data_IF_100815949428
#
_entry.id   IF_100815949428
#
_cell.length_a   1.000
_cell.length_b   1.000
_cell.length_c   1.000
_cell.angle_alpha   90.00
_cell.angle_beta   90.00
_cell.angle_gamma   90.00
#
_symmetry.space_group_name_H-M   'P 1'
#
loop_
_entity.id
_entity.type
_entity.pdbx_description
1 polymer ?
#
# COMPACT_ATOMS: atom_id res chain seq x y z
N UNK A 1 60.92 9.89 -8.31
CA UNK A 1 59.25 10.06 -8.53
C UNK A 1 59.20 9.76 -7.08
N UNK A 2 58.31 11.26 -6.16
CA UNK A 2 57.95 11.31 -5.25
C UNK A 2 56.78 10.49 -4.76
N UNK A 3 56.60 9.20 -3.97
CA UNK A 3 55.49 8.80 -3.89
C UNK A 3 54.23 9.45 -2.40
N UNK A 4 53.21 9.72 -3.22
CA UNK A 4 52.72 11.00 -2.21
C UNK A 4 51.54 9.56 -1.74
N UNK A 5 51.52 9.65 -0.29
CA UNK A 5 50.29 8.84 0.34
C UNK A 5 49.16 9.48 0.54
N UNK A 6 47.92 9.13 -0.34
CA UNK A 6 46.80 9.50 0.19
C UNK A 6 46.11 8.86 1.33
N UNK A 7 46.25 9.65 2.10
CA UNK A 7 45.15 9.08 3.42
C UNK A 7 43.94 9.45 3.14
N UNK A 8 43.35 7.77 2.79
CA UNK A 8 41.89 7.77 2.50
C UNK A 8 41.06 8.38 4.25
N UNK A 9 40.36 9.17 4.51
CA UNK A 9 39.41 9.17 5.74
C UNK A 9 38.35 8.68 5.01
N UNK A 10 38.46 7.39 5.46
CA UNK A 10 37.19 6.24 6.17
C UNK A 10 36.10 7.07 6.84
N UNK A 11 35.37 7.59 6.51
CA UNK A 11 34.02 8.51 7.39
C UNK A 11 33.49 7.03 7.60
N UNK A 12 33.27 6.64 8.64
CA UNK A 12 32.47 5.92 9.33
C UNK A 12 31.10 6.66 9.89
N UNK A 13 30.18 5.93 8.64
CA UNK A 13 28.23 6.13 8.92
C UNK A 13 27.90 5.76 10.28
N UNK A 14 28.03 6.46 10.86
CA UNK A 14 27.37 5.46 12.68
C UNK A 14 25.66 5.91 12.28
N UNK A 15 25.42 4.69 11.90
CA UNK A 15 23.51 4.47 12.07
C UNK A 15 23.13 4.94 13.39
N UNK A 16 23.23 5.93 13.67
CA UNK A 16 22.02 6.49 14.66
C UNK A 16 20.44 6.12 14.70
N UNK A 17 20.22 4.50 15.02
CA UNK A 17 19.19 4.30 15.35
C UNK A 17 18.26 3.76 16.66
N UNK A 18 18.97 3.13 17.67
CA UNK A 18 18.62 2.69 18.59
C UNK A 18 18.30 3.34 19.27
N UNK A 19 18.71 4.56 19.64
CA UNK A 19 19.04 5.44 21.35
C UNK A 19 17.96 5.94 21.44
N UNK A 20 17.52 6.83 20.59
CA UNK A 20 16.00 7.49 20.55
C UNK A 20 14.57 7.28 21.27
N UNK A 21 14.11 5.95 19.91
CA UNK A 21 13.56 5.04 20.49
C UNK A 21 13.22 4.56 21.80
N UNK A 22 14.37 3.96 22.23
CA UNK A 22 14.27 3.27 23.88
C UNK A 22 14.69 4.70 24.68
N UNK A 23 14.18 5.77 24.13
CA UNK A 23 14.12 6.93 25.36
C UNK A 23 13.12 7.72 25.31
N UNK A 24 12.29 7.46 24.32
CA UNK A 24 10.88 7.70 24.05
C UNK A 24 9.62 6.22 25.00
N UNK A 25 10.71 5.23 25.57
CA UNK A 25 9.59 4.53 26.17
C UNK A 25 9.24 3.55 25.02
N UNK A 26 9.26 2.98 24.11
CA UNK A 26 9.21 2.37 22.82
C UNK A 26 9.15 0.82 22.68
N UNK A 27 8.72 -0.28 22.93
CA UNK A 27 9.74 -1.17 22.97
C UNK A 27 10.63 -1.63 21.50
N UNK A 28 11.08 -1.84 21.56
CA UNK A 28 11.89 -2.08 20.64
C UNK A 28 11.24 -3.38 19.76
N UNK A 29 10.41 -4.63 20.08
CA UNK A 29 10.03 -5.40 19.34
C UNK A 29 8.55 -4.96 18.78
N UNK A 30 7.71 -4.17 19.70
CA UNK A 30 6.78 -3.05 18.74
C UNK A 30 7.34 -2.17 17.78
N UNK A 31 8.62 -1.81 18.17
CA UNK A 31 9.16 -0.78 16.80
C UNK A 31 9.14 -1.67 15.73
N UNK A 32 9.74 -2.71 15.80
CA UNK A 32 10.42 -4.32 14.50
C UNK A 32 9.05 -4.58 13.63
N UNK A 33 8.07 -4.85 14.85
CA UNK A 33 7.04 -4.58 14.11
C UNK A 33 6.39 -3.72 13.15
N UNK A 34 5.93 -2.98 13.49
CA UNK A 34 5.91 -1.74 13.34
C UNK A 34 6.39 -1.18 11.89
N UNK A 35 7.69 -1.55 11.64
CA UNK A 35 8.53 -1.50 10.68
C UNK A 35 7.89 -2.83 9.28
N UNK A 36 8.05 -3.85 9.87
CA UNK A 36 7.57 -5.17 8.76
C UNK A 36 6.07 -4.82 7.93
N UNK A 37 5.09 -3.85 9.31
CA UNK A 37 3.61 -3.70 8.96
C UNK A 37 3.40 -2.62 7.87
N UNK A 38 5.18 -1.54 7.67
CA UNK A 38 4.91 -0.39 7.06
C UNK A 38 5.48 -0.19 6.08
N UNK A 39 6.29 -1.62 5.97
CA UNK A 39 7.07 -2.14 4.51
C UNK A 39 6.22 -3.18 3.60
N UNK A 40 5.29 -3.89 4.22
CA UNK A 40 3.93 -4.42 3.22
C UNK A 40 3.01 -3.34 3.20
N UNK A 41 2.62 -2.66 3.89
CA UNK A 41 0.99 -2.00 3.69
C UNK A 41 1.09 -0.10 3.38
N UNK A 42 2.08 0.32 3.66
CA UNK A 42 2.94 1.74 3.31
C UNK A 42 3.88 1.99 2.49
N UNK A 43 5.02 2.01 2.51
CA UNK A 43 6.37 2.42 1.50
C UNK A 43 5.83 2.27 0.02
N UNK A 44 4.77 1.48 -0.52
CA UNK A 44 4.24 1.26 -1.63
C UNK A 44 4.07 2.98 -2.28
N UNK A 45 3.46 4.02 -0.94
CA UNK A 45 3.22 4.95 -1.55
C UNK A 45 4.43 5.78 -0.68
N UNK A 46 4.45 5.56 0.47
CA UNK A 46 5.29 6.85 1.92
C UNK A 46 6.65 6.71 1.40
N UNK A 47 7.59 5.50 -0.03
CA UNK A 47 8.20 5.24 0.29
C UNK A 47 9.41 4.44 1.70
N UNK A 48 10.45 3.87 1.45
CA UNK A 48 11.28 3.18 2.63
C UNK A 48 11.75 4.67 3.46
N UNK A 49 12.01 5.50 2.99
CA UNK A 49 12.75 6.72 3.65
C UNK A 49 11.83 7.68 4.04
N UNK A 50 10.06 7.28 3.91
CA UNK A 50 9.32 8.34 4.29
C UNK A 50 8.99 9.64 3.53
N UNK A 51 9.53 9.82 2.92
CA UNK A 51 9.74 10.78 2.05
C UNK A 51 8.41 11.00 0.52
N UNK A 52 7.72 9.48 0.30
CA UNK A 52 6.74 9.52 -0.38
C UNK A 52 6.97 10.39 -1.57
N UNK A 53 6.26 10.56 -2.65
CA UNK A 53 6.30 11.22 -4.07
C UNK A 53 5.93 12.71 -3.73
N UNK A 54 5.42 13.56 -3.41
CA UNK A 54 5.02 14.36 -3.34
C UNK A 54 4.47 15.40 -4.90
N UNK A 55 3.33 15.79 -4.86
CA UNK A 55 2.19 15.97 -4.25
C UNK A 55 1.51 14.94 -3.81
N UNK A 56 1.45 13.95 -4.53
CA UNK A 56 0.85 12.75 -5.29
C UNK A 56 0.53 11.89 -3.59
N UNK A 57 1.73 11.25 -3.08
CA UNK A 57 2.37 10.67 -1.71
C UNK A 57 2.85 11.75 -0.83
N UNK A 58 1.68 12.41 0.12
CA UNK A 58 3.08 13.28 1.08
C UNK A 58 3.95 12.07 1.61
N UNK A 59 5.05 13.29 2.21
CA UNK A 59 6.06 12.71 3.52
C UNK A 59 5.48 12.54 5.14
N UNK A 60 5.93 11.74 5.30
CA UNK A 60 5.51 10.96 6.63
C UNK A 60 7.10 11.63 7.55
N UNK A 61 8.70 11.24 7.42
CA UNK A 61 9.14 12.23 7.37
C UNK A 61 9.55 13.57 7.54
N UNK A 62 9.58 14.08 8.68
CA UNK A 62 9.73 15.68 9.33
C UNK A 62 7.97 15.94 9.14
N UNK A 63 6.88 15.25 9.31
CA UNK A 63 5.47 15.97 9.42
C UNK A 63 5.48 16.06 10.75
N UNK A 64 5.17 17.56 11.07
CA UNK A 64 4.31 17.89 12.66
C UNK A 64 3.34 17.30 12.82
N UNK A 65 2.24 17.21 11.50
CA UNK A 65 1.19 16.28 11.72
C UNK A 65 0.70 15.30 12.49
N UNK A 66 1.67 14.18 12.49
CA UNK A 66 1.70 13.45 12.79
C UNK A 66 2.33 13.36 14.60
N UNK A 67 2.24 14.39 14.95
CA UNK A 67 2.14 14.74 16.64
C UNK A 67 0.71 14.18 16.78
N UNK A 68 -0.55 14.55 16.10
CA UNK A 68 -1.78 14.15 16.53
C UNK A 68 -2.37 12.77 16.12
N UNK A 69 -1.86 11.54 17.20
CA UNK A 69 -2.22 10.02 17.42
C UNK A 69 -3.02 9.77 17.22
N UNK A 70 -4.58 10.25 17.32
CA UNK A 70 -5.68 10.04 16.74
C UNK A 70 -5.93 10.10 15.45
N UNK A 71 -5.61 11.67 14.76
CA UNK A 71 -5.25 11.62 13.65
C UNK A 71 -4.69 10.66 12.56
N UNK A 72 -3.35 10.36 12.85
CA UNK A 72 -2.85 8.61 12.35
C UNK A 72 -3.93 8.09 12.45
N UNK A 73 -4.29 7.38 13.85
CA UNK A 73 -5.17 5.99 13.88
C UNK A 73 -6.90 5.88 12.95
N UNK A 74 -7.30 6.96 12.53
CA UNK A 74 -7.98 7.51 12.09
C UNK A 74 -7.62 7.53 10.61
N UNK A 75 -6.59 7.90 9.91
CA UNK A 75 -5.77 7.75 8.77
C UNK A 75 -5.85 6.49 8.05
N UNK A 76 -5.07 5.20 9.39
CA UNK A 76 -4.79 3.80 8.91
C UNK A 76 -6.00 3.21 9.30
N UNK A 77 -6.91 3.86 9.85
CA UNK A 77 -8.32 2.86 10.00
C UNK A 77 -9.14 2.92 8.51
N UNK A 78 -9.43 4.21 8.52
CA UNK A 78 -10.23 4.32 7.75
C UNK A 78 -9.93 5.47 6.28
N UNK A 79 -8.78 5.17 5.99
CA UNK A 79 -8.10 5.27 4.54
C UNK A 79 -8.18 7.20 4.79
N UNK A 80 -8.45 7.77 3.63
CA UNK A 80 -8.46 9.47 3.13
C UNK A 80 -8.56 9.44 1.82
N UNK A 81 -8.68 10.54 1.16
CA UNK A 81 -8.96 10.79 0.03
C UNK A 81 -7.84 10.13 -1.05
N UNK A 82 -6.63 9.84 -1.01
CA UNK A 82 -6.22 8.22 -2.12
C UNK A 82 -5.49 7.34 -0.87
N UNK A 83 -5.83 7.31 0.04
CA UNK A 83 -4.98 6.51 1.28
C UNK A 83 -5.81 5.23 1.53
N UNK A 84 -5.64 4.04 1.26
CA UNK A 84 -6.56 3.02 1.62
C UNK A 84 -6.75 2.90 2.59
N UNK A 85 -8.40 2.51 3.26
CA UNK A 85 -8.51 1.62 4.70
C UNK A 85 -7.56 0.71 4.90
N UNK A 86 -7.23 0.39 6.32
CA UNK A 86 -6.65 -0.82 6.66
C UNK A 86 -7.33 -1.29 7.46
N UNK A 87 -8.77 -2.00 6.86
CA UNK A 87 -9.12 -2.33 8.84
C UNK A 87 -9.29 -3.51 8.99
N UNK A 88 -8.14 -4.45 7.94
CA UNK A 88 -7.77 -6.24 8.79
C UNK A 88 -6.53 -5.87 9.99
N UNK A 89 -5.80 -4.77 10.34
CA UNK A 89 -4.73 -4.55 11.22
C UNK A 89 -6.02 -4.22 12.51
N UNK A 90 -5.25 -5.06 13.58
CA UNK A 90 -5.76 -4.98 15.02
C UNK A 90 -5.35 -3.63 15.67
N UNK A 91 -5.63 -3.26 17.30
CA UNK A 91 -5.60 -2.31 17.41
C UNK A 91 -3.70 -1.85 17.75
N UNK A 92 -3.38 -3.17 18.28
CA UNK A 92 -2.08 -3.78 18.51
C UNK A 92 -0.94 -3.38 17.49
N UNK A 93 -1.79 -3.98 15.92
CA UNK A 93 -0.80 -3.17 14.63
C UNK A 93 -0.89 -2.04 14.57
N UNK A 94 -1.83 -1.20 14.48
CA UNK A 94 -2.12 -0.11 14.54
C UNK A 94 -1.20 0.87 15.36
N UNK A 95 -1.21 0.52 16.95
CA UNK A 95 -0.22 1.01 17.74
C UNK A 95 0.84 1.04 17.69
N UNK A 96 1.56 -0.35 16.56
CA UNK A 96 2.84 -0.93 16.13
C UNK A 96 3.10 0.01 15.14
N UNK A 97 2.50 0.05 14.08
CA UNK A 97 3.04 1.08 12.79
C UNK A 97 2.45 2.65 12.93
N UNK A 98 2.00 2.99 13.88
CA UNK A 98 1.91 4.27 14.37
C UNK A 98 2.93 4.74 15.16
N UNK A 99 3.97 3.87 16.00
CA UNK A 99 5.04 4.49 16.68
C UNK A 99 5.50 4.84 15.96
N UNK A 100 6.66 3.03 14.72
CA UNK A 100 6.76 3.44 13.82
C UNK A 100 6.91 4.85 13.42
N UNK A 101 5.71 5.14 12.26
CA UNK A 101 5.95 5.91 11.50
C UNK A 101 5.90 7.49 12.46
N UNK A 102 5.68 7.84 14.15
CA UNK A 102 6.33 8.50 14.33
C UNK A 102 7.51 8.69 14.94
N UNK A 103 8.83 8.43 14.83
CA UNK A 103 9.60 7.67 15.58
C UNK A 103 10.69 7.06 14.33
N UNK A 104 10.27 6.94 13.10
CA UNK A 104 10.87 6.71 11.99
C UNK A 104 11.71 8.11 11.79
N UNK A 105 12.78 7.87 10.93
CA UNK A 105 13.46 9.21 10.21
C UNK A 105 13.72 10.27 10.79
N UNK A 106 13.15 11.15 10.67
CA UNK A 106 13.83 12.77 11.47
C UNK A 106 12.16 13.03 12.10
N UNK A 107 11.56 11.99 12.42
CA UNK A 107 10.58 11.76 13.50
C UNK A 107 10.74 11.75 14.76
N UNK A 108 9.55 12.05 16.08
CA UNK A 108 10.94 11.79 17.56
C UNK A 108 9.05 12.32 18.48
N UNK A 109 8.00 11.38 18.19
CA UNK A 109 6.87 11.85 19.19
C UNK A 109 6.60 10.59 20.05
N UNK A 110 6.18 10.80 21.15
CA UNK A 110 5.25 10.35 22.13
C UNK A 110 4.83 9.05 21.81
N UNK A 111 5.11 7.89 22.49
CA UNK A 111 4.09 6.65 22.50
C UNK A 111 3.27 6.79 22.26
N UNK A 112 2.42 5.88 21.26
CA UNK A 112 0.92 5.66 21.43
C UNK A 112 0.74 4.34 21.95
N UNK A 113 -0.11 3.80 22.88
CA UNK A 113 -0.31 2.93 23.36
C UNK A 113 -1.69 1.83 22.50
N UNK A 114 -2.00 0.80 22.81
CA UNK A 114 -2.52 -0.35 22.15
C UNK A 114 -4.56 0.11 22.99
N UNK A 115 -4.55 0.86 23.93
CA UNK A 115 -5.13 1.54 24.80
C UNK A 115 -5.65 2.15 24.08
N UNK A 116 -4.94 3.18 23.92
CA UNK A 116 -5.21 5.02 23.32
C UNK A 116 -5.60 4.12 22.09
N UNK A 117 -5.32 3.58 21.30
CA UNK A 117 -5.59 3.23 20.10
C UNK A 117 -6.83 2.51 19.68
N UNK A 118 -7.26 1.78 20.66
CA UNK A 118 -8.73 0.96 20.89
C UNK A 118 -9.90 2.17 21.48
N UNK A 119 -9.75 2.92 22.45
CA UNK A 119 -10.00 4.19 22.55
C UNK A 119 -10.50 4.67 21.35
N UNK A 120 -9.48 5.43 20.36
CA UNK A 120 -9.63 5.87 18.96
C UNK A 120 -10.64 4.97 18.54
N UNK A 121 -10.74 4.23 17.77
CA UNK A 121 -11.36 3.58 16.83
C UNK A 121 -12.21 2.86 17.30
N UNK A 122 -13.06 3.06 18.86
CA UNK A 122 -14.32 2.63 19.68
C UNK A 122 -14.82 3.98 19.05
N UNK A 123 -14.56 5.29 19.30
CA UNK A 123 -14.81 6.72 18.92
C UNK A 123 -15.31 6.95 17.53
N UNK A 124 -15.15 6.28 16.68
CA UNK A 124 -14.63 6.43 15.17
C UNK A 124 -15.87 5.22 15.00
N UNK A 125 -17.00 4.99 16.02
CA UNK A 125 -18.08 3.91 15.62
C UNK A 125 -17.89 2.32 15.55
N UNK A 126 -16.41 1.78 16.63
CA UNK A 126 -16.10 0.97 16.79
C UNK A 126 -15.71 -0.22 16.27
N UNK A 127 -14.77 -1.19 15.95
CA UNK A 127 -14.52 -2.47 15.47
C UNK A 127 -16.04 -2.87 14.86
N UNK A 128 -16.65 -2.80 14.20
CA UNK A 128 -18.07 -3.26 13.26
C UNK A 128 -17.38 -3.35 12.02
N UNK A 129 -16.14 -3.83 11.90
CA UNK A 129 -15.83 -4.75 11.05
C UNK A 129 -16.93 -5.23 9.90
N UNK A 130 -17.02 -4.34 8.82
CA UNK A 130 -18.37 -4.56 7.94
C UNK A 130 -18.01 -5.85 7.42
N UNK A 131 -18.80 -7.43 7.86
CA UNK A 131 -18.06 -8.68 7.48
C UNK A 131 -16.99 -9.01 7.55
N UNK A 132 -16.80 -10.38 7.30
CA UNK A 132 -15.32 -10.93 7.22
C UNK A 132 -14.60 -10.47 6.16
N UNK A 133 -13.53 -10.97 6.18
CA UNK A 133 -12.12 -10.67 5.53
C UNK A 133 -12.61 -11.44 4.42
N UNK A 134 -12.54 -11.18 2.95
CA UNK A 134 -12.32 -12.36 1.65
C UNK A 134 -10.53 -12.20 1.14
N UNK A 135 -10.89 -13.16 -0.02
CA UNK A 135 -10.18 -13.34 -1.02
C UNK A 135 -10.26 -13.12 -1.95
N UNK A 136 -9.55 -12.56 -2.92
CA UNK A 136 -9.74 -12.66 -3.97
C UNK A 136 -10.19 -13.60 -4.75
N UNK A 137 -10.04 -15.18 -4.29
CA UNK A 137 -10.18 -16.31 -4.44
C UNK A 137 -11.62 -16.33 -4.37
N UNK A 138 -12.20 -15.60 -3.45
CA UNK A 138 -13.77 -15.75 -3.26
C UNK A 138 -15.13 -15.64 -4.42
N UNK A 139 -15.08 -15.36 -5.56
CA UNK A 139 -15.75 -14.73 -6.31
C UNK A 139 -15.75 -13.25 -6.84
N UNK A 140 -15.31 -12.72 -5.95
CA UNK A 140 -15.30 -11.50 -5.59
C UNK A 140 -16.05 -10.07 -6.49
N UNK A 141 -15.69 -10.92 -8.32
CA UNK A 141 -16.05 -10.22 -8.90
C UNK A 141 -17.06 -11.29 -10.15
N UNK A 142 -17.62 -10.18 -11.42
CA UNK A 142 -18.48 -11.20 -12.62
C UNK A 142 -18.20 -11.22 -13.74
N UNK A 143 -18.57 -11.81 -14.07
CA UNK A 143 -17.88 -12.26 -15.38
C UNK A 143 -17.73 -11.06 -16.72
N UNK A 144 -19.57 -10.58 -16.41
CA UNK A 144 -19.99 -9.35 -17.11
C UNK A 144 -18.88 -8.02 -16.59
N UNK A 145 -18.28 -8.09 -15.31
CA UNK A 145 -17.58 -6.98 -14.82
C UNK A 145 -15.98 -7.53 -15.68
N UNK A 146 -15.57 -8.20 -15.35
CA UNK A 146 -14.35 -8.41 -16.32
C UNK A 146 -14.00 -8.19 -17.94
N UNK A 147 -15.30 -8.52 -18.22
CA UNK A 147 -15.59 -8.37 -19.79
C UNK A 147 -15.65 -7.04 -20.06
N UNK A 148 -15.97 -6.22 -19.25
CA UNK A 148 -15.88 -4.64 -19.72
C UNK A 148 -14.76 -4.05 -19.11
N UNK A 149 -14.31 -4.79 -18.00
CA UNK A 149 -12.42 -4.77 -17.61
C UNK A 149 -11.49 -4.73 -18.58
N UNK A 150 -11.72 -5.64 -19.79
CA UNK A 150 -11.00 -6.27 -20.75
C UNK A 150 -11.29 -4.87 -22.00
N UNK A 151 -11.92 -4.87 -22.26
CA UNK A 151 -12.69 -3.60 -23.31
C UNK A 151 -11.91 -1.91 -22.91
N UNK A 152 -12.19 -1.85 -21.49
CA UNK A 152 -10.97 -0.69 -21.04
C UNK A 152 -9.64 -0.48 -21.14
N UNK A 153 -9.26 -1.56 -20.38
CA UNK A 153 -8.04 -2.19 -20.37
C UNK A 153 -7.09 -2.37 -21.72
N UNK A 154 -7.29 -2.69 -22.94
CA UNK A 154 -7.03 -2.85 -24.02
C UNK A 154 -6.78 -1.07 -24.61
N UNK A 155 -7.36 -0.21 -24.39
CA UNK A 155 -7.18 1.10 -24.59
C UNK A 155 -6.64 1.96 -23.77
N UNK A 156 -6.51 1.56 -22.54
CA UNK A 156 -5.75 2.69 -21.20
C UNK A 156 -4.30 1.89 -21.17
N UNK A 157 -4.40 0.64 -21.15
CA UNK A 157 -3.20 0.38 -20.04
C UNK A 157 -2.94 -0.65 -21.55
N UNK A 158 -3.33 -1.84 -21.89
CA UNK A 158 -2.90 -3.19 -22.68
C UNK A 158 -1.05 -2.04 -23.57
N UNK A 159 -1.42 -0.99 -24.16
CA UNK A 159 -0.13 -0.25 -24.79
C UNK A 159 1.10 -0.19 -24.05
N UNK A 160 1.21 -0.15 -22.76
CA UNK A 160 2.11 -0.37 -21.61
C UNK A 160 2.57 -1.88 -20.75
N UNK A 161 1.16 -2.09 -20.59
CA UNK A 161 1.31 -3.28 -19.56
C UNK A 161 1.19 -5.02 -20.72
N UNK A 162 1.22 -4.82 -21.82
CA UNK A 162 1.10 -6.06 -22.87
C UNK A 162 -0.54 -6.29 -22.70
N UNK A 163 -1.24 -6.69 -24.09
CA UNK A 163 -2.62 -7.01 -24.68
C UNK A 163 -3.07 -8.00 -23.58
N UNK A 164 -2.21 -9.57 -23.02
CA UNK A 164 -2.14 -10.09 -21.79
C UNK A 164 -1.81 -9.80 -20.66
N UNK A 165 -1.65 -8.69 -20.08
CA UNK A 165 -1.12 -8.18 -18.84
C UNK A 165 -0.10 -8.41 -18.12
N UNK A 166 1.49 -9.40 -19.30
CA UNK A 166 2.42 -10.12 -18.77
C UNK A 166 3.33 -8.94 -19.01
N UNK A 167 3.15 -7.53 -19.16
CA UNK A 167 4.30 -6.32 -19.44
C UNK A 167 5.87 -6.99 -20.22
N UNK A 168 6.80 -6.31 -20.48
CA UNK A 168 8.00 -6.19 -20.99
C UNK A 168 9.05 -7.03 -20.34
N UNK A 169 9.64 -7.68 -20.60
CA UNK A 169 10.11 -8.04 -21.64
C UNK A 169 9.96 -8.82 -22.85
N UNK A 170 8.60 -9.37 -22.17
CA UNK A 170 8.01 -10.76 -23.60
C UNK A 170 7.60 -10.07 -24.71
N UNK A 171 7.18 -9.13 -24.55
CA UNK A 171 7.38 -8.04 -26.22
C UNK A 171 8.80 -7.38 -26.55
N UNK A 172 9.38 -7.75 -27.36
CA UNK A 172 10.69 -6.82 -27.51
C UNK A 172 10.60 -5.19 -27.93
N UNK A 173 9.20 -5.18 -28.50
CA UNK A 173 8.63 -3.79 -29.20
C UNK A 173 8.30 -3.06 -28.01
N UNK A 174 8.09 -3.42 -26.63
CA UNK A 174 7.11 -2.26 -25.30
C UNK A 174 8.11 -1.67 -24.95
N UNK A 175 7.70 -0.70 -23.87
CA UNK A 175 8.78 -0.27 -22.72
C UNK A 175 8.88 -1.07 -21.91
N UNK A 176 10.08 -0.90 -20.66
CA UNK A 176 10.20 -1.84 -19.29
C UNK A 176 8.63 -1.68 -18.96
N UNK A 177 7.82 -2.49 -18.45
CA UNK A 177 6.87 -2.57 -17.96
C UNK A 177 6.14 -3.10 -17.16
N UNK A 178 5.83 -3.28 -15.62
CA UNK A 178 5.57 -4.61 -14.85
C UNK A 178 3.96 -5.14 -14.99
N UNK A 179 4.10 -6.43 -15.45
CA UNK A 179 2.79 -7.18 -15.32
C UNK A 179 2.07 -7.25 -14.23
N UNK A 180 0.77 -7.38 -14.90
CA UNK A 180 -0.83 -6.89 -14.00
C UNK A 180 -1.16 -8.07 -14.01
N UNK A 181 -0.33 -9.01 -13.94
CA UNK A 181 -1.37 -10.57 -13.38
C UNK A 181 -0.35 -11.55 -12.99
N UNK A 182 -0.95 -12.98 -12.71
CA UNK A 182 -0.04 -14.28 -12.14
C UNK A 182 0.92 -13.70 -11.33
N UNK A 183 2.17 -15.01 -11.23
CA UNK A 183 2.98 -14.68 -10.01
C UNK A 183 4.12 -13.30 -9.89
N UNK A 184 4.46 -12.83 -11.76
CA UNK A 184 5.40 -11.48 -11.45
C UNK A 184 4.10 -10.29 -10.40
N UNK A 185 2.76 -10.36 -10.55
CA UNK A 185 1.85 -9.86 -9.65
C UNK A 185 2.07 -9.72 -8.14
N UNK A 186 2.00 -10.85 -7.97
CA UNK A 186 1.50 -11.24 -6.94
C UNK A 186 3.19 -10.89 -5.77
N UNK A 187 4.25 -10.69 -6.26
CA UNK A 187 5.53 -10.35 -5.58
C UNK A 187 5.39 -8.80 -5.29
N UNK A 188 4.70 -7.86 -5.80
CA UNK A 188 4.47 -6.59 -5.25
C UNK A 188 2.84 -6.54 -4.41
N UNK A 189 2.08 -7.49 -4.59
CA UNK A 189 0.71 -6.74 -4.41
C UNK A 189 0.12 -8.11 -3.60
N UNK A 190 1.39 -9.54 -3.16
CA UNK A 190 0.60 -10.40 -2.23
C UNK A 190 0.23 -9.46 -0.77
N UNK A 191 -0.83 -10.00 0.19
CA UNK A 191 -0.97 -9.32 1.26
C UNK A 191 -1.30 -7.88 1.17
N UNK A 192 -1.88 -7.46 0.36
CA UNK A 192 -2.31 -5.84 0.03
C UNK A 192 -3.80 -6.42 -0.19
N UNK A 193 -4.80 -5.24 -0.14
CA UNK A 193 -6.02 -5.17 -0.24
C UNK A 193 -6.61 -4.81 -1.77
N UNK A 194 -7.38 -5.20 -2.35
CA UNK A 194 -7.78 -4.69 -3.78
C UNK A 194 -7.94 -3.27 -3.54
N UNK A 195 -8.23 -2.41 -2.30
CA UNK A 195 -8.63 -0.75 -2.07
C UNK A 195 -7.00 -0.32 -2.11
N UNK A 196 -5.71 -1.08 -2.03
CA UNK A 196 -4.52 -0.82 -2.54
C UNK A 196 -4.36 -0.41 -3.49
N UNK A 197 -4.48 -1.24 -4.35
CA UNK A 197 -4.66 -1.53 -5.59
C UNK A 197 -5.19 -0.52 -6.31
N UNK A 198 -6.52 -0.35 -6.16
CA UNK A 198 -7.72 0.87 -6.75
C UNK A 198 -6.73 1.77 -6.41
N UNK A 199 -6.13 2.34 -5.33
CA UNK A 199 -6.10 4.15 -5.11
C UNK A 199 -4.05 3.93 -5.75
N UNK A 200 -3.80 3.15 -5.60
CA UNK A 200 -2.65 3.46 -6.66
C UNK A 200 -2.18 3.26 -8.10
N UNK A 201 -3.55 2.54 -8.55
CA UNK A 201 -3.61 2.38 -9.57
C UNK A 201 -4.06 3.99 -10.49
N UNK A 202 -5.31 4.57 -9.67
CA UNK A 202 -5.75 5.67 -9.75
C UNK A 202 -5.03 6.58 -9.69
N UNK A 203 -4.20 6.72 -8.70
CA UNK A 203 -3.23 7.46 -8.40
C UNK A 203 -1.54 7.97 -9.45
N UNK A 204 -1.53 6.77 -9.91
CA UNK A 204 -0.05 6.47 -10.64
C UNK A 204 -0.60 6.04 -12.23
N UNK A 205 -1.84 6.03 -12.50
CA UNK A 205 -1.96 5.39 -13.78
C UNK A 205 -3.21 5.92 -14.47
N UNK A 206 -3.17 6.09 -15.75
CA UNK A 206 -2.09 5.84 -16.74
C UNK A 206 -1.09 7.09 -16.51
N UNK A 207 0.43 6.29 -16.70
CA UNK A 207 1.39 7.19 -16.18
C UNK A 207 1.43 8.78 -16.54
N UNK A 208 0.86 9.06 -18.31
CA UNK A 208 0.75 10.42 -18.67
C UNK A 208 -0.72 10.65 -18.36
N UNK A 209 -1.36 10.35 -17.87
CA UNK A 209 -2.85 11.11 -17.47
C UNK A 209 -3.44 10.63 -16.48
N UNK A 210 -3.01 10.75 -14.69
CA UNK A 210 -3.28 9.49 -13.86
C UNK A 210 -4.61 10.46 -13.58
N UNK A 211 -5.78 8.85 -12.93
CA UNK A 211 -7.03 9.22 -12.26
C UNK A 211 -8.00 9.93 -13.78
N UNK A 212 -7.81 9.48 -14.63
CA UNK A 212 -8.20 9.72 -16.17
C UNK A 212 -9.40 8.70 -16.64
N UNK A 213 -9.63 7.74 -16.08
CA UNK A 213 -10.59 6.72 -16.01
C UNK A 213 -11.69 7.13 -14.89
N UNK A 214 -12.82 6.93 -14.78
CA UNK A 214 -14.00 6.64 -14.24
C UNK A 214 -13.41 5.73 -12.82
N UNK A 215 -14.27 5.89 -11.63
CA UNK A 215 -13.80 4.54 -10.56
C UNK A 215 -14.63 3.39 -10.94
N UNK A 216 -15.54 3.59 -11.57
CA UNK A 216 -16.11 1.78 -12.08
C UNK A 216 -15.41 1.43 -12.81
N UNK A 217 -14.64 2.11 -14.08
CA UNK A 217 -13.68 1.40 -14.61
C UNK A 217 -12.68 1.05 -14.21
N UNK A 218 -12.09 1.72 -13.08
CA UNK A 218 -10.51 0.99 -12.67
C UNK A 218 -10.97 -0.35 -11.87
N UNK A 219 -12.27 -0.27 -11.42
CA UNK A 219 -12.65 -1.38 -10.52
C UNK A 219 -12.49 -3.00 -11.79
N UNK A 220 -13.64 -2.48 -12.57
CA UNK A 220 -13.71 -3.06 -14.07
C UNK A 220 -12.33 -3.63 -14.26
N UNK A 221 -11.47 -2.72 -14.66
CA UNK A 221 -10.06 -3.47 -15.25
C UNK A 221 -9.49 -4.34 -14.08
N UNK A 222 -9.48 -3.83 -12.93
CA UNK A 222 -9.57 -4.89 -11.60
C UNK A 222 -9.97 -6.21 -11.37
N UNK A 223 -10.97 -6.18 -12.13
CA UNK A 223 -11.90 -7.79 -11.94
C UNK A 223 -11.15 -8.17 -13.16
N UNK A 224 -11.50 -7.60 -14.58
CA UNK A 224 -10.26 -8.43 -15.79
C UNK A 224 -8.69 -8.89 -15.23
N UNK A 225 -8.05 -8.62 -14.55
CA UNK A 225 -6.64 -8.52 -13.99
C UNK A 225 -6.93 -9.92 -12.81
N UNK A 226 -7.99 -10.35 -12.09
CA UNK A 226 -8.31 -11.17 -11.42
C UNK A 226 -8.95 -12.31 -12.73
N UNK A 227 -9.16 -12.06 -13.39
CA UNK A 227 -10.11 -13.19 -14.44
C UNK A 227 -8.39 -13.62 -15.19
N UNK A 228 -8.15 -12.96 -15.46
CA UNK A 228 -6.86 -13.23 -16.17
C UNK A 228 -5.17 -13.94 -15.44
N UNK A 229 -5.37 -13.55 -14.33
CA UNK A 229 -4.76 -14.38 -12.85
C UNK A 229 -5.44 -15.71 -12.67
N UNK A 230 -6.65 -15.84 -13.32
CA UNK A 230 -7.14 -17.36 -13.01
C UNK A 230 -8.34 -17.21 -11.37
N UNK A 231 -8.61 -16.67 -11.39
CA UNK A 231 -9.64 -16.32 -10.02
C UNK A 231 -11.03 -16.36 -10.67
N UNK A 232 -11.68 -17.73 -10.12
CA UNK A 232 -13.01 -17.91 -10.60
C UNK A 232 -14.00 -16.65 -10.64
N UNK A 233 -15.08 -16.09 -11.61
CA UNK A 233 -15.75 -15.54 -11.12
C UNK A 233 -16.92 -15.56 -10.18
N UNK A 234 -17.91 -14.45 -9.61
CA UNK A 234 -19.00 -14.78 -8.52
C UNK A 234 -20.13 -14.31 -9.58
N UNK A 235 -20.83 -13.98 -8.43
CA UNK A 235 -22.14 -13.65 -8.86
C UNK A 235 -22.07 -11.96 -8.52
N UNK A 236 -21.35 -11.62 -7.07
CA UNK A 236 -21.36 -10.16 -7.31
C UNK A 236 -19.99 -9.54 -8.29
N UNK A 237 -20.53 -7.70 -8.25
CA UNK A 237 -19.61 -7.15 -8.52
C UNK A 237 -18.83 -6.24 -7.57
N UNK A 238 -17.44 -6.40 -8.26
CA UNK A 238 -16.65 -5.50 -7.06
C UNK A 238 -17.35 -3.87 -7.56
N UNK A 239 -17.49 -3.19 -6.58
CA UNK A 239 -17.66 -2.10 -6.27
C UNK A 239 -16.82 -0.98 -6.09
N UNK A 240 -16.80 0.27 -6.71
CA UNK A 240 -15.38 1.00 -6.41
C UNK A 240 -15.65 2.10 -4.90
N UNK A 241 -16.11 1.12 -3.64
CA UNK A 241 -15.83 1.57 -2.73
C UNK A 241 -14.87 1.33 -2.11
N UNK A 242 -13.68 2.27 -1.60
CA UNK A 242 -12.74 1.86 -0.83
C UNK A 242 -12.97 1.22 0.54
N UNK A 243 -13.75 0.85 1.02
CA UNK A 243 -14.17 0.56 2.31
C UNK A 243 -14.59 -0.81 1.95
N UNK A 244 -15.42 -1.64 0.94
CA UNK A 244 -15.08 -2.91 0.44
C UNK A 244 -14.14 -3.33 0.28
N UNK A 245 -13.89 -3.05 -0.71
CA UNK A 245 -12.12 -3.28 -1.69
C UNK A 245 -11.39 -3.61 -0.79
N UNK A 246 -10.98 -2.66 0.71
CA UNK A 246 -10.13 -3.35 1.56
C UNK A 246 -10.05 -4.23 2.38
N UNK A 247 -11.53 -5.11 2.31
CA UNK A 247 -11.84 -5.93 2.85
C UNK A 247 -11.26 -7.28 2.03
N UNK A 248 -11.20 -7.23 0.59
CA UNK A 248 -10.75 -7.97 -0.24
C UNK A 248 -8.89 -8.00 -0.30
N UNK A 249 -8.17 -9.65 0.10
CA UNK A 249 -7.10 -9.53 0.23
C UNK A 249 -6.46 -10.07 -0.75
N UNK A 250 -5.51 -9.53 -1.74
CA UNK A 250 -4.77 -10.37 -2.95
C UNK A 250 -3.68 -11.57 -2.10
N UNK A 251 -3.58 -12.66 -2.57
CA UNK A 251 -2.84 -13.97 -1.86
C UNK A 251 -3.04 -14.99 -3.33
N UNK A 252 -1.93 -15.86 -3.04
CA UNK A 252 -1.31 -16.47 -4.28
C UNK A 252 -2.59 -17.59 -3.79
N UNK A 253 -3.00 -18.37 -4.78
CA UNK A 253 -4.22 -19.52 -5.53
C UNK A 253 -3.73 -20.66 -4.00
N UNK A 254 -5.07 -20.67 -3.56
CA UNK A 254 -5.09 -21.69 -2.11
C UNK A 254 -4.57 -23.67 -2.52
#
# INVERSE_FOLDING_TARGET
VVLKLVVGVLGLALVIAPAAVAQQGIDPGLFGQGEQLYQVNCALCHRDSGLGDPPTFPALSGNDRLGDAVRIVRSIHQGGRRMPPFPALTAEEISALANYIRNAWENGFNAVTTEEVTAALEGLGGLEVSGPMASVWDGVFSDAQATRGEEVYEGACGLCHGRRLNGAPDDPDMRSTPPLARARFLRVWEGRSLATLFEYSRATMPEDNPSSLTEQEYVDVIAYMLSVGGMAAGNDELQPDPQRLARVVIQPQP
#
